data_IF_089580715077
#
_entry.id   IF_089580715077
#
_cell.length_a   1.000
_cell.length_b   1.000
_cell.length_c   1.000
_cell.angle_alpha   90.00
_cell.angle_beta   90.00
_cell.angle_gamma   90.00
#
_symmetry.space_group_name_H-M   'P 1'
#
loop_
_entity.id
_entity.type
_entity.pdbx_description
1 polymer ?
#
# COMPACT_ATOMS: atom_id res chain seq x y z
N UNK A 1 18.92 45.40 1.93
CA UNK A 1 19.37 45.82 0.79
C UNK A 1 20.07 44.20 0.02
N UNK A 2 19.54 44.17 -1.06
CA UNK A 2 19.86 42.69 -1.64
C UNK A 2 21.17 42.38 -2.15
N UNK A 3 21.97 41.65 -1.60
CA UNK A 3 22.89 40.18 -2.13
C UNK A 3 22.23 39.65 -3.14
N UNK A 4 22.96 40.03 -4.18
CA UNK A 4 22.71 39.24 -5.17
C UNK A 4 24.23 38.11 -5.28
N UNK A 5 23.85 36.66 -5.06
CA UNK A 5 24.01 35.67 -5.03
C UNK A 5 24.07 35.00 -6.69
N UNK A 6 24.86 35.87 -7.97
CA UNK A 6 25.09 34.92 -9.22
C UNK A 6 25.53 33.48 -8.78
N UNK A 7 24.72 32.28 -9.08
CA UNK A 7 25.03 31.16 -9.01
C UNK A 7 25.18 31.15 -10.28
N UNK A 8 26.90 31.06 -10.67
CA UNK A 8 27.10 30.62 -12.18
C UNK A 8 27.20 28.73 -12.43
N UNK A 9 25.77 28.84 -12.48
CA UNK A 9 25.37 27.13 -13.04
C UNK A 9 26.58 26.85 -14.03
N UNK A 10 27.83 26.07 -13.98
CA UNK A 10 28.83 25.15 -14.39
C UNK A 10 28.30 24.42 -15.14
N UNK A 11 27.72 24.68 -16.27
CA UNK A 11 27.71 23.94 -17.56
C UNK A 11 28.15 22.59 -17.69
N UNK A 12 28.83 21.62 -16.62
CA UNK A 12 29.47 20.57 -17.50
C UNK A 12 29.02 20.28 -18.55
N UNK A 13 29.57 20.21 -19.32
CA UNK A 13 29.15 19.88 -21.15
C UNK A 13 29.74 18.12 -20.77
N UNK A 14 29.15 17.26 -21.13
CA UNK A 14 29.12 15.90 -21.57
C UNK A 14 29.94 16.28 -22.59
N UNK A 15 30.93 15.94 -23.22
CA UNK A 15 30.98 16.50 -24.58
C UNK A 15 31.17 14.77 -24.71
N UNK A 16 29.70 14.27 -25.64
CA UNK A 16 29.51 12.80 -26.00
C UNK A 16 30.28 12.84 -27.33
N UNK A 17 31.33 13.44 -27.91
CA UNK A 17 32.37 12.80 -29.34
C UNK A 17 32.04 11.37 -29.39
N UNK A 18 31.12 10.95 -30.34
CA UNK A 18 31.30 9.76 -31.27
C UNK A 18 30.53 10.02 -32.80
N UNK A 19 31.59 10.73 -33.32
CA UNK A 19 31.84 10.04 -34.94
C UNK A 19 30.72 10.03 -35.44
N UNK A 20 29.89 10.76 -36.14
CA UNK A 20 29.42 10.62 -37.86
C UNK A 20 30.00 9.61 -38.15
N UNK A 21 29.25 7.86 -38.84
CA UNK A 21 28.55 7.74 -40.33
C UNK A 21 28.40 6.04 -40.34
N UNK A 22 27.00 5.67 -40.56
CA UNK A 22 26.33 4.97 -41.21
C UNK A 22 25.67 3.55 -40.59
N UNK A 23 24.48 3.61 -40.84
CA UNK A 23 23.75 2.59 -40.18
C UNK A 23 23.23 2.58 -38.88
N UNK A 24 22.03 3.73 -38.78
CA UNK A 24 21.13 3.59 -37.57
C UNK A 24 20.24 4.00 -37.69
N UNK A 25 19.02 2.51 -37.50
CA UNK A 25 17.82 2.50 -37.64
C UNK A 25 17.50 1.70 -36.31
N UNK A 26 18.18 1.03 -36.18
CA UNK A 26 17.84 -0.51 -35.12
C UNK A 26 18.10 -0.04 -33.72
N UNK A 27 19.17 0.98 -33.17
CA UNK A 27 19.13 1.29 -32.01
C UNK A 27 18.28 2.08 -31.33
N UNK A 28 17.74 2.98 -32.16
CA UNK A 28 16.68 4.11 -31.45
C UNK A 28 15.64 3.67 -31.50
N UNK A 29 14.77 2.45 -31.98
CA UNK A 29 13.38 1.52 -32.12
C UNK A 29 13.93 0.72 -31.31
N UNK A 30 14.77 0.05 -31.02
CA UNK A 30 15.46 -0.89 -29.98
C UNK A 30 15.31 -0.09 -28.68
N UNK A 31 16.17 1.11 -28.15
CA UNK A 31 15.58 2.01 -26.85
C UNK A 31 14.25 2.00 -26.55
N UNK A 32 13.88 2.76 -28.07
CA UNK A 32 11.76 3.31 -27.70
C UNK A 32 11.31 1.79 -27.15
N UNK A 33 11.02 0.81 -27.79
CA UNK A 33 10.58 -0.62 -27.44
C UNK A 33 10.82 -0.73 -25.85
N UNK A 34 12.21 -0.40 -25.43
CA UNK A 34 12.09 -0.91 -23.96
C UNK A 34 12.13 -0.03 -22.77
N UNK A 35 12.03 1.29 -23.39
CA UNK A 35 11.05 2.38 -22.59
C UNK A 35 9.69 2.15 -22.56
N UNK A 36 9.25 1.69 -23.85
CA UNK A 36 7.79 1.12 -23.75
C UNK A 36 7.48 0.15 -22.90
N UNK A 37 8.07 -0.74 -22.87
CA UNK A 37 7.63 -1.60 -22.09
C UNK A 37 8.06 -1.68 -20.96
N UNK A 38 8.83 -0.62 -20.29
CA UNK A 38 9.09 -1.04 -19.33
C UNK A 38 8.12 0.53 -18.35
N UNK A 39 7.63 1.16 -19.18
CA UNK A 39 6.51 2.02 -18.40
C UNK A 39 5.26 0.71 -18.60
N UNK A 40 4.92 0.58 -19.50
CA UNK A 40 3.33 -0.36 -19.47
C UNK A 40 4.27 -1.75 -18.06
N UNK A 41 5.23 -2.04 -18.04
CA UNK A 41 5.49 -3.21 -16.70
C UNK A 41 5.38 -2.41 -15.42
N UNK A 42 5.72 -1.19 -15.42
CA UNK A 42 5.27 -0.36 -14.20
C UNK A 42 4.16 0.48 -13.80
N UNK A 43 3.08 1.02 -14.91
CA UNK A 43 1.75 0.69 -15.03
C UNK A 43 0.93 -0.37 -14.41
N UNK A 44 1.65 -1.06 -15.15
CA UNK A 44 0.74 -2.74 -14.37
C UNK A 44 1.16 -2.79 -13.11
N UNK A 45 2.07 -2.73 -13.04
CA UNK A 45 2.32 -3.49 -10.83
C UNK A 45 1.85 -1.95 -10.11
N UNK A 46 1.65 -0.88 -11.34
CA UNK A 46 0.93 0.11 -9.64
C UNK A 46 -0.53 -0.09 -9.55
N UNK A 47 -1.25 -0.83 -10.86
CA UNK A 47 -2.59 -0.94 -11.23
C UNK A 47 -2.65 -2.16 -10.08
N UNK A 48 -2.13 -3.50 -10.06
CA UNK A 48 -2.01 -4.14 -9.59
C UNK A 48 -1.75 -4.17 -7.59
N UNK A 49 -0.95 -3.21 -7.26
CA UNK A 49 -0.60 -2.82 -6.19
C UNK A 49 -2.06 -2.29 -5.57
N UNK A 50 -3.36 -1.29 -6.34
CA UNK A 50 -3.85 -0.49 -6.12
C UNK A 50 -4.87 -1.74 -5.94
N UNK A 51 -5.59 -2.70 -6.56
CA UNK A 51 -6.20 -3.63 -6.58
C UNK A 51 -6.18 -4.38 -5.63
N UNK A 52 -4.84 -4.82 -5.58
CA UNK A 52 -4.78 -5.78 -3.75
C UNK A 52 -5.14 -4.82 -2.83
N UNK A 53 -4.69 -3.37 -2.66
CA UNK A 53 -5.48 -2.53 -1.28
C UNK A 53 -6.80 -2.19 -1.61
N UNK A 54 -7.30 -1.89 -2.32
CA UNK A 54 -8.50 -2.43 -2.59
C UNK A 54 -9.37 -3.61 -1.95
N UNK A 55 -8.73 -4.09 -2.60
CA UNK A 55 -9.16 -5.86 -1.78
C UNK A 55 -9.26 -6.25 -0.31
N UNK A 56 -8.22 -5.53 0.40
CA UNK A 56 -8.00 -6.06 1.55
C UNK A 56 -9.13 -4.50 2.30
N UNK A 57 -9.19 -3.36 1.73
CA UNK A 57 -9.89 -2.47 2.15
C UNK A 57 -11.41 -2.89 2.27
N UNK A 58 -11.47 -3.40 1.18
CA UNK A 58 -12.84 -4.51 1.30
C UNK A 58 -12.89 -5.10 2.51
N UNK A 59 -12.22 -6.10 2.68
CA UNK A 59 -12.52 -7.18 3.53
C UNK A 59 -12.73 -6.84 4.82
N UNK A 60 -11.64 -5.67 4.94
CA UNK A 60 -11.81 -4.86 6.57
C UNK A 60 -12.91 -3.97 6.66
N UNK A 61 -13.70 -3.54 5.48
CA UNK A 61 -15.00 -3.04 5.54
C UNK A 61 -15.98 -4.15 6.18
N UNK A 62 -15.94 -5.12 5.08
CA UNK A 62 -16.85 -6.03 5.74
C UNK A 62 -16.65 -6.83 7.17
N UNK A 63 -15.58 -6.80 7.87
CA UNK A 63 -15.29 -7.02 9.14
C UNK A 63 -15.96 -5.91 9.97
N UNK A 64 -15.70 -4.60 9.26
CA UNK A 64 -16.08 -3.39 10.52
C UNK A 64 -17.78 -3.68 11.19
N UNK A 65 -18.43 -3.97 9.69
CA UNK A 65 -20.23 -4.12 9.57
C UNK A 65 -20.34 -5.63 10.69
N UNK A 66 -19.77 -6.48 10.60
CA UNK A 66 -19.69 -7.46 12.28
C UNK A 66 -19.42 -7.21 13.12
N UNK A 67 -18.31 -6.38 12.97
CA UNK A 67 -18.04 -6.05 14.39
C UNK A 67 -19.44 -4.61 15.11
N UNK A 68 -19.66 -4.22 14.25
CA UNK A 68 -20.87 -2.96 14.34
C UNK A 68 -22.02 -3.63 14.62
N UNK A 69 -22.22 -4.74 14.22
CA UNK A 69 -23.26 -5.65 14.28
C UNK A 69 -23.53 -6.06 15.63
N UNK A 70 -21.81 -6.35 16.20
CA UNK A 70 -21.88 -7.09 17.32
C UNK A 70 -21.93 -5.95 18.56
N UNK A 71 -21.44 -4.34 18.03
CA UNK A 71 -21.57 -3.54 19.68
C UNK A 71 -23.20 -3.50 19.78
N UNK A 72 -24.30 -3.17 18.56
CA UNK A 72 -25.53 -3.38 18.38
C UNK A 72 -26.21 -4.77 19.46
N UNK A 73 -25.39 -5.88 19.57
CA UNK A 73 -26.23 -6.85 20.38
C UNK A 73 -26.84 -6.83 21.35
N UNK A 74 -27.75 -7.66 21.68
CA UNK A 74 -28.27 -7.59 23.14
C UNK A 74 -27.74 -8.31 24.10
N UNK A 75 -27.68 -7.83 25.25
CA UNK A 75 -26.94 -9.05 25.67
C UNK A 75 -24.99 -9.31 26.35
N UNK A 76 -24.57 -8.15 25.43
CA UNK A 76 -23.19 -7.82 25.12
C UNK A 76 -22.40 -7.85 25.98
N UNK A 77 -21.42 -8.23 27.24
CA UNK A 77 -21.01 -7.58 28.64
C UNK A 77 -19.76 -6.34 28.40
N UNK A 78 -19.88 -5.64 29.38
CA UNK A 78 -18.61 -4.15 29.23
C UNK A 78 -17.34 -4.68 28.82
N UNK A 79 -16.92 -5.62 29.36
CA UNK A 79 -15.79 -6.11 28.43
C UNK A 79 -15.85 -6.65 27.17
N UNK A 80 -16.90 -7.13 26.68
CA UNK A 80 -16.82 -7.46 25.09
C UNK A 80 -16.53 -5.74 24.26
N UNK A 81 -18.19 -5.41 25.03
CA UNK A 81 -18.41 -3.87 24.17
C UNK A 81 -17.04 -3.13 23.64
N UNK A 82 -16.24 -3.03 24.83
CA UNK A 82 -14.82 -2.46 25.20
C UNK A 82 -13.79 -2.78 24.25
N UNK A 83 -14.10 -4.42 23.96
CA UNK A 83 -13.08 -5.21 23.11
C UNK A 83 -13.30 -4.96 21.48
N UNK A 84 -14.92 -4.89 21.37
CA UNK A 84 -15.57 -4.65 19.97
C UNK A 84 -15.07 -3.09 19.28
N UNK A 85 -15.51 -2.39 20.61
CA UNK A 85 -14.89 -0.68 20.16
C UNK A 85 -13.44 -0.56 19.72
N UNK A 86 -12.61 -1.01 20.29
CA UNK A 86 -11.27 -1.43 19.86
C UNK A 86 -10.91 -1.69 18.66
N UNK A 87 -11.13 -2.67 18.38
CA UNK A 87 -11.38 -3.68 17.32
C UNK A 87 -11.88 -2.54 16.10
N UNK A 88 -13.15 -1.89 16.25
CA UNK A 88 -13.74 -0.72 15.59
C UNK A 88 -13.10 0.36 15.26
N UNK A 89 -12.62 1.01 16.32
CA UNK A 89 -11.17 1.85 15.73
C UNK A 89 -9.96 1.32 15.30
N UNK A 90 -9.36 0.24 15.74
CA UNK A 90 -8.27 -0.49 14.82
C UNK A 90 -8.62 -0.12 13.44
N UNK A 91 -9.95 -1.19 13.28
CA UNK A 91 -10.75 -1.61 11.35
C UNK A 91 -10.21 -0.22 10.55
N UNK A 92 -10.85 0.52 11.22
CA UNK A 92 -11.29 2.03 11.08
C UNK A 92 -9.65 2.77 10.79
N UNK A 93 -8.90 2.69 11.62
CA UNK A 93 -6.84 2.97 11.26
C UNK A 93 -6.35 2.57 9.89
N UNK A 94 -6.74 0.90 9.82
CA UNK A 94 -6.27 0.36 9.18
C UNK A 94 -7.07 0.52 7.51
N UNK A 95 -8.02 0.95 7.63
CA UNK A 95 -8.74 1.26 6.10
C UNK A 95 -8.23 2.34 5.35
N UNK A 96 -8.25 3.62 6.52
CA UNK A 96 -7.50 4.64 6.25
C UNK A 96 -6.31 4.56 5.86
N UNK A 97 -5.27 3.92 6.61
CA UNK A 97 -4.02 3.86 5.88
C UNK A 97 -3.65 3.44 4.60
N UNK A 98 -4.75 2.01 4.19
CA UNK A 98 -5.03 1.39 2.95
C UNK A 98 -5.64 2.64 2.28
N UNK A 99 -6.55 3.47 2.22
CA UNK A 99 -7.05 4.27 1.04
C UNK A 99 -5.92 5.28 0.97
N UNK A 100 -4.80 5.61 2.24
CA UNK A 100 -3.77 6.84 1.91
C UNK A 100 -3.19 6.10 1.34
N UNK A 101 -2.74 4.93 0.95
CA UNK A 101 -1.58 3.96 0.45
C UNK A 101 -2.60 3.89 -1.13
N UNK A 102 -3.28 3.75 -1.10
CA UNK A 102 -3.67 3.93 -2.84
C UNK A 102 -3.73 5.19 -3.09
N UNK A 103 -3.91 6.49 -2.66
CA UNK A 103 -3.78 7.67 -3.12
C UNK A 103 -2.30 8.06 -3.11
N UNK A 104 -1.43 7.30 -2.90
CA UNK A 104 -0.21 7.47 -2.87
C UNK A 104 0.28 6.73 -4.34
N UNK A 105 0.03 5.33 -4.81
CA UNK A 105 -0.08 4.46 -6.04
C UNK A 105 -0.35 5.77 -7.09
N UNK A 106 -1.52 5.45 -7.09
CA UNK A 106 -2.38 6.87 -7.85
C UNK A 106 -1.23 7.95 -8.16
N UNK A 107 -0.83 8.67 -6.92
CA UNK A 107 -0.03 10.22 -7.88
C UNK A 107 1.77 9.78 -7.77
N UNK A 108 1.65 8.66 -8.31
CA UNK A 108 3.50 8.32 -8.17
C UNK A 108 3.71 8.33 -9.35
N UNK A 109 4.36 8.97 -9.50
CA UNK A 109 5.25 8.97 -10.61
C UNK A 109 6.18 7.20 -10.94
N UNK A 110 7.26 7.32 -12.01
CA UNK A 110 8.27 6.38 -12.53
C UNK A 110 9.51 6.29 -11.57
N UNK A 111 9.82 7.63 -11.38
CA UNK A 111 10.77 7.76 -10.63
C UNK A 111 10.59 7.91 -9.21
N UNK A 112 9.32 8.28 -8.48
CA UNK A 112 8.77 7.91 -7.28
C UNK A 112 8.49 6.19 -6.90
N UNK A 113 8.50 5.21 -7.86
CA UNK A 113 7.21 4.16 -7.73
C UNK A 113 7.83 3.51 -7.08
N UNK A 114 9.51 3.43 -6.68
CA UNK A 114 10.43 2.29 -6.45
C UNK A 114 9.76 2.45 -4.60
N UNK A 115 10.24 3.89 -4.09
CA UNK A 115 9.70 4.27 -2.83
C UNK A 115 8.32 3.93 -2.24
N UNK A 116 7.21 4.43 -3.31
CA UNK A 116 5.90 4.25 -3.14
C UNK A 116 5.55 2.40 -3.09
N UNK A 117 6.36 1.83 -3.61
CA UNK A 117 5.77 0.02 -3.77
C UNK A 117 6.14 -0.47 -2.46
N UNK A 118 7.47 0.37 -2.14
CA UNK A 118 8.19 -0.03 -0.21
C UNK A 118 6.85 0.04 0.67
N UNK A 119 6.96 1.21 0.39
CA UNK A 119 5.57 1.79 1.58
C UNK A 119 4.44 1.28 1.63
N UNK A 120 4.07 0.62 0.52
CA UNK A 120 2.75 -0.06 0.05
C UNK A 120 2.67 -1.17 0.10
N UNK A 121 4.41 -2.51 -0.13
CA UNK A 121 4.00 -3.60 0.51
C UNK A 121 4.15 -3.75 2.22
N UNK A 122 4.63 -2.63 2.92
CA UNK A 122 4.79 -2.77 4.28
C UNK A 122 3.42 -2.29 4.89
N UNK A 123 2.71 -1.70 4.04
CA UNK A 123 0.99 -1.00 4.16
C UNK A 123 0.45 -2.81 4.22
N UNK A 124 0.72 -3.57 3.52
CA UNK A 124 -0.38 -4.80 3.07
C UNK A 124 -0.11 -5.43 3.90
N UNK A 125 1.29 -5.74 4.26
CA UNK A 125 1.68 -6.74 5.55
C UNK A 125 1.26 -6.47 7.03
N UNK A 126 1.60 -5.20 7.16
CA UNK A 126 0.69 -4.21 8.57
C UNK A 126 -0.50 -4.87 8.34
N UNK A 127 -1.41 -4.82 7.78
CA UNK A 127 -2.64 -5.45 7.57
C UNK A 127 -2.98 -6.61 7.70
N UNK A 128 -2.29 -7.14 6.67
CA UNK A 128 -2.47 -9.15 6.67
C UNK A 128 -1.73 -9.52 8.08
N UNK A 129 -0.95 -9.15 9.30
CA UNK A 129 -0.29 -9.02 10.27
C UNK A 129 -1.72 -8.83 11.20
N UNK A 130 -2.32 -8.08 11.18
CA UNK A 130 -3.34 -7.57 12.22
C UNK A 130 -4.52 -8.65 11.98
N UNK A 131 -4.93 -9.12 10.74
CA UNK A 131 -5.99 -9.80 10.55
C UNK A 131 -5.26 -11.18 11.43
N UNK A 132 -4.05 -11.45 10.65
CA UNK A 132 -3.65 -12.94 11.82
C UNK A 132 -3.72 -12.72 13.07
N UNK A 133 -3.22 -11.80 13.89
CA UNK A 133 -3.77 -11.12 15.12
C UNK A 133 -5.52 -11.71 15.48
N UNK A 134 -6.00 -11.20 14.60
CA UNK A 134 -7.37 -11.09 14.84
C UNK A 134 -8.12 -12.69 14.74
N UNK A 135 -7.33 -13.43 14.06
CA UNK A 135 -7.70 -14.92 13.67
C UNK A 135 -7.39 -15.69 15.25
N UNK A 136 -6.13 -15.18 15.40
CA UNK A 136 -5.94 -16.11 16.59
C UNK A 136 -6.64 -15.46 18.11
N UNK A 137 -7.20 -14.21 18.29
CA UNK A 137 -8.02 -13.84 19.37
C UNK A 137 -9.16 -14.24 19.03
N UNK A 138 -10.03 -15.06 18.35
CA UNK A 138 -10.61 -15.62 17.97
C UNK A 138 -11.07 -16.99 18.45
N UNK A 139 -10.11 -17.76 17.31
CA UNK A 139 -9.44 -18.98 18.15
C UNK A 139 -9.62 -19.27 19.41
N UNK A 140 -8.47 -18.68 20.13
CA UNK A 140 -8.06 -18.63 21.72
C UNK A 140 -9.79 -18.74 22.58
N UNK A 141 -10.04 -17.72 21.94
CA UNK A 141 -11.42 -17.49 22.71
C UNK A 141 -12.39 -18.68 22.77
N UNK A 142 -12.64 -19.36 21.56
CA UNK A 142 -13.55 -20.52 21.01
C UNK A 142 -12.98 -21.83 21.64
N UNK A 143 -11.04 -22.04 21.77
CA UNK A 143 -10.76 -23.30 22.26
C UNK A 143 -11.23 -22.97 24.51
N UNK A 144 -11.15 -21.84 24.51
CA UNK A 144 -10.98 -21.38 25.77
C UNK A 144 -12.68 -21.83 26.35
N UNK A 145 -13.30 -21.52 25.13
CA UNK A 145 -14.93 -22.02 25.58
C UNK A 145 -15.27 -23.55 25.72
N UNK A 146 -14.68 -24.26 25.06
CA UNK A 146 -14.72 -25.46 24.29
C UNK A 146 -13.97 -26.36 26.25
N UNK A 147 -13.21 -25.94 26.01
CA UNK A 147 -12.47 -26.40 27.84
C UNK A 147 -13.08 -26.57 29.06
N UNK A 148 -14.65 -25.43 29.07
CA UNK A 148 -15.11 -25.42 30.02
C UNK A 148 -16.50 -25.92 30.03
N UNK A 149 -16.82 -26.20 28.78
CA UNK A 149 -18.53 -26.91 28.55
C UNK A 149 -18.62 -28.65 28.99
N UNK A 150 -17.42 -28.67 29.85
CA UNK A 150 -17.57 -29.90 30.32
C UNK A 150 -17.24 -30.05 32.16
N UNK A 151 -18.19 -29.86 32.66
CA UNK A 151 -18.64 -30.10 34.30
C UNK A 151 -19.82 -29.97 34.32
#
# INVERSE_FOLDING_TARGET
MNSKIIINLSLMGATLGLVACNNAPKEETRMEKQVDNALEDITQAKDDAAKNMRALHEKLAIRLVKVEAKLKEPGTTKEQQQEWEASRVELKDQMKRLEDGIGEVDRSTNETWKDVKEGTRKTTEDVDNWFQRQAEIIDRKTDADKDKDGH
#
